data_IF_753808555179
#
_entry.id   IF_753808555179
#
_cell.length_a   1.000
_cell.length_b   1.000
_cell.length_c   1.000
_cell.angle_alpha   90.00
_cell.angle_beta   90.00
_cell.angle_gamma   90.00
#
_symmetry.space_group_name_H-M   'P 1'
#
loop_
_entity.id
_entity.type
_entity.pdbx_description
1 polymer ?
#
# COMPACT_ATOMS: atom_id res chain seq x y z
N UNK A 1 13.39 -9.75 -10.76
CA UNK A 1 13.32 -9.12 -9.54
C UNK A 1 12.97 -8.90 -8.32
N UNK A 2 13.64 -8.57 -7.14
CA UNK A 2 12.46 -8.34 -6.43
C UNK A 2 12.29 -7.31 -5.98
N UNK A 3 10.93 -6.72 -5.38
CA UNK A 3 10.36 -5.22 -5.18
C UNK A 3 9.82 -5.49 -4.27
N UNK A 4 10.60 -5.08 -2.88
CA UNK A 4 9.72 -4.74 -1.77
C UNK A 4 9.14 -3.35 -1.40
N UNK A 5 7.74 -3.25 -1.07
CA UNK A 5 7.06 -2.29 -0.96
C UNK A 5 6.19 -2.06 0.42
N UNK A 6 6.36 -0.98 0.76
CA UNK A 6 6.34 -0.62 2.35
C UNK A 6 5.16 0.24 2.46
N UNK A 7 3.75 0.03 2.43
CA UNK A 7 2.59 0.89 1.86
C UNK A 7 1.41 0.64 3.28
N UNK A 8 0.44 2.31 3.12
CA UNK A 8 -0.46 1.70 4.32
C UNK A 8 -2.01 2.14 3.67
N UNK A 9 -2.36 1.16 3.50
CA UNK A 9 -3.90 1.06 3.11
C UNK A 9 -4.67 2.41 2.53
N UNK A 10 -4.77 3.33 3.45
CA UNK A 10 -5.14 4.82 3.46
C UNK A 10 -4.35 5.83 3.65
N UNK A 11 -3.06 5.56 2.86
CA UNK A 11 -2.11 6.46 1.97
C UNK A 11 -2.62 6.68 0.53
N UNK A 12 -2.73 7.81 0.18
CA UNK A 12 -3.26 7.67 -1.48
C UNK A 12 -2.27 7.98 -1.86
N UNK A 13 -0.97 8.73 -1.41
CA UNK A 13 0.08 8.36 -2.42
C UNK A 13 0.54 6.99 -2.71
N UNK A 14 0.60 6.12 -1.63
CA UNK A 14 0.63 4.71 -1.70
C UNK A 14 0.04 4.11 -3.26
N UNK A 15 -1.38 4.60 -3.11
CA UNK A 15 -2.01 3.93 -4.50
C UNK A 15 -1.67 5.13 -6.01
N UNK A 16 -1.22 6.14 -5.79
CA UNK A 16 -0.44 7.05 -6.93
C UNK A 16 0.82 6.26 -7.23
N UNK A 17 1.64 5.52 -6.10
CA UNK A 17 3.08 5.27 -6.39
C UNK A 17 2.76 3.75 -6.75
N UNK A 18 2.07 2.85 -6.68
CA UNK A 18 1.47 1.56 -7.13
C UNK A 18 1.44 1.91 -8.60
N UNK A 19 0.63 3.08 -9.24
CA UNK A 19 -0.11 3.05 -10.60
C UNK A 19 1.58 3.55 -10.90
N UNK A 20 2.32 4.39 -11.09
CA UNK A 20 3.71 4.87 -11.28
C UNK A 20 4.97 3.69 -11.79
N UNK A 21 4.77 3.06 -10.94
CA UNK A 21 5.66 1.30 -10.71
C UNK A 21 5.02 0.77 -12.04
N UNK A 22 3.64 1.16 -12.03
CA UNK A 22 2.73 -0.21 -12.92
C UNK A 22 2.86 0.66 -14.45
N UNK A 23 3.45 1.79 -14.80
CA UNK A 23 3.00 2.41 -15.71
C UNK A 23 5.05 1.65 -15.96
N UNK A 24 5.52 1.99 -15.30
CA UNK A 24 7.54 1.62 -15.47
C UNK A 24 7.39 0.09 -15.73
N UNK A 25 7.12 -0.52 -14.99
CA UNK A 25 6.91 -2.02 -15.64
C UNK A 25 5.87 -2.24 -17.06
N UNK A 26 5.48 -1.26 -17.18
CA UNK A 26 4.61 -1.46 -18.83
C UNK A 26 5.76 -1.24 -19.71
N UNK A 27 6.73 -0.39 -19.69
CA UNK A 27 7.79 -0.20 -19.92
C UNK A 27 9.14 -1.20 -20.34
N UNK A 28 8.87 -2.30 -19.67
CA UNK A 28 10.15 -3.34 -19.15
C UNK A 28 9.19 -4.78 -19.42
N UNK A 29 8.36 -5.03 -20.38
CA UNK A 29 7.80 -6.12 -20.34
C UNK A 29 8.36 -7.12 -20.20
N UNK A 30 9.19 -7.45 -20.80
CA UNK A 30 10.80 -8.59 -20.42
C UNK A 30 11.11 -8.85 -18.81
N UNK A 31 11.30 -7.84 -18.01
CA UNK A 31 11.01 -7.76 -16.45
C UNK A 31 10.62 -9.05 -15.75
N UNK A 32 11.07 -9.88 -15.36
CA UNK A 32 10.35 -10.66 -14.70
C UNK A 32 10.39 -10.52 -12.98
N UNK A 33 9.20 -9.86 -12.32
CA UNK A 33 9.24 -9.05 -10.95
C UNK A 33 8.47 -10.10 -10.14
N UNK A 34 9.29 -9.91 -8.68
CA UNK A 34 7.89 -10.22 -8.00
C UNK A 34 8.02 -8.86 -6.89
N UNK A 35 6.43 -9.15 -6.74
CA UNK A 35 6.61 -7.67 -5.87
C UNK A 35 5.95 -7.76 -4.72
N UNK A 36 6.34 -7.67 -3.41
CA UNK A 36 5.86 -8.11 -1.98
C UNK A 36 5.49 -6.79 -1.23
N UNK A 37 4.12 -6.61 -0.72
CA UNK A 37 4.10 -5.91 0.40
C UNK A 37 4.17 -5.95 1.67
N UNK A 38 4.47 -5.02 2.38
CA UNK A 38 4.79 -4.82 3.79
C UNK A 38 4.11 -3.86 4.55
N UNK A 39 3.32 -4.20 5.35
CA UNK A 39 2.97 -3.03 5.85
C UNK A 39 3.76 -1.69 7.08
N UNK A 40 2.41 -0.84 6.87
CA UNK A 40 3.05 0.49 7.77
C UNK A 40 1.79 1.53 7.75
N UNK A 41 1.75 1.27 9.41
CA UNK A 41 0.35 2.48 9.65
C UNK A 41 0.97 3.88 9.50
N UNK A 42 0.18 4.21 8.66
CA UNK A 42 0.50 6.07 9.42
C UNK A 42 -0.37 6.60 10.50
N UNK A 43 -0.87 5.80 11.12
CA UNK A 43 -1.57 6.48 12.25
C UNK A 43 -2.01 4.84 13.10
N UNK A 44 -1.07 4.28 13.88
CA UNK A 44 -0.69 3.21 14.37
C UNK A 44 -1.35 3.03 16.19
N UNK A 45 -1.82 4.27 15.75
CA UNK A 45 -2.80 4.89 17.44
C UNK A 45 -3.70 5.08 17.49
N UNK A 46 -4.43 4.43 15.88
CA UNK A 46 -5.89 5.22 15.56
C UNK A 46 -6.73 3.93 16.47
N UNK A 47 -7.96 4.00 16.69
CA UNK A 47 -8.62 3.09 17.79
C UNK A 47 -8.66 1.76 16.64
N UNK A 48 -9.19 1.41 17.19
CA UNK A 48 -9.66 -0.30 16.60
C UNK A 48 -11.06 -0.29 15.59
N UNK A 49 -12.30 1.05 16.38
CA UNK A 49 -13.34 1.26 15.35
C UNK A 49 -13.02 2.18 14.35
N UNK A 50 -11.93 2.59 14.63
CA UNK A 50 -10.79 4.20 13.53
C UNK A 50 -11.87 5.17 14.57
N UNK A 51 -11.99 6.16 13.56
CA UNK A 51 -12.39 7.61 13.98
C UNK A 51 -13.34 8.28 12.80
N UNK A 52 -14.08 8.98 13.47
CA UNK A 52 -15.13 9.76 12.27
C UNK A 52 -13.73 10.66 11.19
N UNK A 53 -14.25 10.78 10.11
CA UNK A 53 -13.22 11.75 9.28
C UNK A 53 -13.35 12.75 9.30
N UNK A 54 -13.90 13.53 9.61
CA UNK A 54 -14.20 14.80 9.80
C UNK A 54 -13.61 15.46 10.72
N UNK A 55 -13.62 14.91 12.27
CA UNK A 55 -12.78 14.46 13.55
C UNK A 55 -11.38 14.43 13.40
N UNK A 56 -11.11 13.42 12.88
CA UNK A 56 -10.05 13.21 11.86
C UNK A 56 -8.72 14.05 11.40
N UNK A 57 -9.63 14.78 10.73
CA UNK A 57 -9.50 15.30 9.64
C UNK A 57 -9.19 16.89 10.58
N UNK A 58 -9.61 17.07 10.93
CA UNK A 58 -9.62 18.63 12.28
C UNK A 58 -8.46 18.21 12.59
N UNK A 59 -8.33 17.01 13.54
CA UNK A 59 -7.08 17.00 14.33
C UNK A 59 -5.61 16.82 13.62
N UNK A 60 -5.82 16.37 12.73
CA UNK A 60 -4.73 16.09 11.83
C UNK A 60 -3.91 17.34 11.34
N UNK A 61 -4.89 17.80 10.74
CA UNK A 61 -4.74 18.77 9.73
C UNK A 61 -4.85 20.45 10.36
N UNK A 62 -5.30 21.01 11.40
CA UNK A 62 -5.80 22.11 12.04
C UNK A 62 -7.06 22.63 11.40
N UNK A 63 -7.16 22.65 10.28
CA UNK A 63 -8.72 23.17 9.60
C UNK A 63 -8.81 21.75 8.56
N UNK A 64 -10.46 22.30 8.36
CA UNK A 64 -10.71 21.22 7.23
C UNK A 64 -10.42 22.29 5.93
N UNK A 65 -10.15 23.31 5.78
CA UNK A 65 -9.85 23.83 4.42
C UNK A 65 -8.08 23.75 4.23
N UNK A 66 -7.20 23.46 5.03
CA UNK A 66 -5.67 23.20 5.25
C UNK A 66 -5.93 21.31 4.70
N UNK A 67 -6.88 20.57 4.95
CA UNK A 67 -6.96 19.76 4.30
C UNK A 67 -7.74 19.53 2.99
N UNK A 68 -8.59 20.34 2.63
CA UNK A 68 -8.95 20.36 1.64
C UNK A 68 -7.70 20.92 0.33
N UNK A 69 -6.79 21.60 0.59
CA UNK A 69 -6.00 21.89 -0.60
C UNK A 69 -4.82 20.94 -0.82
N UNK A 70 -4.84 20.52 0.71
CA UNK A 70 -3.86 19.32 0.27
C UNK A 70 -4.36 17.77 -0.18
N UNK A 71 -5.57 17.36 -0.48
CA UNK A 71 -6.78 16.65 -0.63
C UNK A 71 -6.76 16.72 -2.30
N UNK A 72 -6.81 18.40 -3.08
CA UNK A 72 -6.77 19.23 -3.65
C UNK A 72 -5.40 18.80 -5.05
N UNK A 73 -4.51 18.65 -4.18
CA UNK A 73 -3.18 18.26 -4.56
C UNK A 73 -2.87 17.36 -4.85
N UNK A 74 -3.55 16.22 -4.12
CA UNK A 74 -3.53 14.55 -4.37
C UNK A 74 -4.62 13.95 -5.50
N UNK A 75 -5.40 14.71 -5.45
CA UNK A 75 -6.52 14.53 -6.65
C UNK A 75 -5.47 14.82 -8.30
N UNK A 76 -5.19 15.93 -7.93
CA UNK A 76 -4.15 16.21 -9.23
C UNK A 76 -3.33 15.45 -9.56
N UNK A 77 -2.56 14.87 -8.47
CA UNK A 77 -1.47 13.99 -8.69
C UNK A 77 -2.39 12.77 -9.18
N UNK A 78 -3.27 12.29 -8.66
CA UNK A 78 -4.27 10.72 -8.93
C UNK A 78 -4.14 11.43 -10.14
N UNK A 79 -5.44 12.05 -10.96
CA UNK A 79 -5.74 12.14 -11.97
C UNK A 79 -4.45 11.51 -13.34
N UNK A 80 -3.20 12.47 -13.21
CA UNK A 80 -1.94 11.75 -13.79
C UNK A 80 -2.15 10.51 -13.99
N UNK A 81 -2.19 9.68 -13.35
CA UNK A 81 -2.59 8.33 -13.73
C UNK A 81 -3.77 7.74 -13.15
N UNK A 82 -4.88 8.04 -14.07
CA UNK A 82 -5.86 7.97 -13.83
C UNK A 82 -6.84 7.14 -12.34
N UNK A 83 -6.81 8.19 -11.09
CA UNK A 83 -7.53 7.13 -10.03
C UNK A 83 -8.44 8.26 -9.88
N UNK A 84 -9.46 7.95 -10.02
CA UNK A 84 -10.85 9.15 -9.54
C UNK A 84 -11.10 8.76 -8.54
N UNK A 85 -10.32 9.90 -7.27
CA UNK A 85 -10.56 9.82 -6.04
C UNK A 85 -11.68 10.09 -5.64
N UNK A 86 -12.16 9.48 -4.54
CA UNK A 86 -13.53 10.12 -4.35
C UNK A 86 -13.59 10.52 -2.37
N UNK A 87 -12.55 11.14 -2.53
CA UNK A 87 -12.32 10.94 -0.99
C UNK A 87 -13.31 11.65 0.02
N UNK A 88 -14.79 12.26 -0.71
CA UNK A 88 -15.84 13.10 0.20
C UNK A 88 -16.81 11.94 0.08
N UNK A 89 -16.50 10.41 -0.01
CA UNK A 89 -17.02 9.54 0.30
C UNK A 89 -17.01 9.32 1.49
N UNK A 90 -15.65 9.35 1.80
CA UNK A 90 -15.19 8.67 2.95
C UNK A 90 -15.53 9.29 4.08
N UNK A 91 -16.14 8.74 5.13
CA UNK A 91 -16.60 8.84 6.43
C UNK A 91 -16.51 8.21 7.31
N UNK A 92 -15.38 7.27 7.49
CA UNK A 92 -14.44 6.89 8.49
C UNK A 92 -12.83 7.26 8.22
N UNK A 93 -12.15 7.24 9.13
CA UNK A 93 -10.80 7.07 9.06
C UNK A 93 -10.46 5.73 9.39
N UNK A 94 -10.06 4.44 9.16
CA UNK A 94 -9.74 3.23 9.86
C UNK A 94 -8.80 3.40 10.62
N UNK A 95 -8.81 2.20 11.35
CA UNK A 95 -7.49 1.27 12.13
C UNK A 95 -7.12 0.51 10.71
N UNK A 96 -5.90 0.52 10.13
CA UNK A 96 -5.65 -0.30 8.90
C UNK A 96 -4.61 -1.57 9.50
N UNK A 97 -5.04 -1.74 11.02
CA UNK A 97 -4.31 -3.65 11.25
C UNK A 97 -4.82 -4.63 10.06
N UNK A 98 -6.21 -4.90 10.30
CA UNK A 98 -7.23 -5.70 10.29
C UNK A 98 -7.20 -5.38 8.40
N UNK A 99 -6.95 -4.55 8.06
CA UNK A 99 -6.42 -4.52 6.33
C UNK A 99 -5.28 -5.06 5.98
N UNK A 100 -3.69 -4.70 6.66
CA UNK A 100 -2.83 -5.19 6.72
C UNK A 100 -2.74 -6.22 6.33
N UNK A 101 -3.33 -6.86 7.76
CA UNK A 101 -3.63 -8.86 7.66
C UNK A 101 -4.26 -9.22 6.88
N UNK A 102 -5.28 -8.70 6.19
CA UNK A 102 -5.62 -8.94 4.84
C UNK A 102 -5.19 -9.47 3.65
N UNK A 103 -3.99 -8.48 3.48
CA UNK A 103 -2.93 -8.25 3.02
C UNK A 103 -1.79 -8.86 2.90
N UNK A 104 -1.68 -9.47 4.42
CA UNK A 104 -0.65 -10.80 4.75
C UNK A 104 -1.21 -11.81 4.29
N UNK A 105 -2.61 -11.90 4.72
CA UNK A 105 -2.87 -13.20 4.06
C UNK A 105 -3.28 -14.05 2.34
N UNK A 106 -3.33 -12.63 1.87
CA UNK A 106 -3.30 -12.62 0.74
C UNK A 106 -1.98 -13.08 -0.39
N UNK A 107 -0.82 -13.08 0.34
CA UNK A 107 0.43 -13.16 0.23
C UNK A 107 0.60 -14.92 -0.29
N UNK A 108 0.04 -15.86 0.78
CA UNK A 108 -0.28 -16.70 0.81
C UNK A 108 -1.34 -17.36 0.35
N UNK A 109 -1.94 -16.74 -0.22
CA UNK A 109 -3.27 -17.04 -1.42
C UNK A 109 -2.27 -16.49 -2.78
N UNK A 110 -1.29 -15.82 -3.54
CA UNK A 110 -0.90 -15.44 -4.45
C UNK A 110 -1.91 -14.53 -5.18
N UNK A 111 -2.23 -13.68 -4.33
CA UNK A 111 -3.19 -12.41 -4.37
C UNK A 111 -3.10 -11.21 -4.08
N UNK A 112 -1.64 -10.87 -2.70
CA UNK A 112 -1.30 -9.94 -2.70
C UNK A 112 -2.10 -8.48 -3.40
N UNK A 113 -1.10 -8.61 -4.49
CA UNK A 113 -1.11 -7.48 -5.04
C UNK A 113 -2.57 -7.03 -5.53
N UNK A 114 -2.96 -7.58 -5.86
CA UNK A 114 -4.46 -7.76 -5.91
C UNK A 114 -5.35 -7.01 -5.03
N UNK A 115 -4.81 -7.63 -3.75
CA UNK A 115 -6.01 -7.30 -2.96
C UNK A 115 -5.19 -6.16 -1.94
N UNK A 116 -4.20 -5.54 -2.21
CA UNK A 116 -3.87 -4.13 -2.34
C UNK A 116 -4.47 -2.87 -3.05
N UNK A 117 -4.66 -3.53 -4.21
CA UNK A 117 -5.66 -2.70 -5.10
C UNK A 117 -6.74 -2.61 -4.96
N UNK A 118 -7.92 -3.91 -4.47
CA UNK A 118 -9.46 -4.15 -3.93
C UNK A 118 -9.29 -2.92 -2.97
N UNK A 119 -8.38 -2.90 -1.96
CA UNK A 119 -8.25 -2.44 -0.31
C UNK A 119 -8.44 -0.69 -0.79
N UNK A 120 -7.31 -0.05 -1.44
CA UNK A 120 -7.63 1.18 -2.40
C UNK A 120 -8.28 1.25 -2.75
N UNK A 121 -9.07 0.83 -3.71
CA UNK A 121 -9.95 0.81 -4.75
C UNK A 121 -11.76 1.34 -3.67
N UNK A 122 -11.58 0.07 -2.56
CA UNK A 122 -12.82 0.51 -1.58
C UNK A 122 -12.65 1.29 -0.79
N UNK A 123 -11.33 1.85 -0.35
CA UNK A 123 -11.38 2.99 0.13
C UNK A 123 -11.48 4.12 0.03
N UNK A 124 -10.68 4.44 -1.61
CA UNK A 124 -10.71 5.75 -2.13
C UNK A 124 -11.82 6.46 -3.22
N UNK A 125 -12.18 5.05 -3.87
CA UNK A 125 -13.38 5.51 -5.05
C UNK A 125 -14.68 5.01 -4.32
N UNK A 126 -14.76 3.66 -3.59
CA UNK A 126 -16.30 3.80 -3.03
C UNK A 126 -16.25 4.20 -1.56
N UNK A 127 -15.33 4.47 -0.44
CA UNK A 127 -15.52 5.34 0.01
C UNK A 127 -16.13 4.22 1.31
N UNK A 128 -15.36 3.48 1.30
CA UNK A 128 -16.02 1.90 2.19
C UNK A 128 -14.97 2.29 3.62
N UNK A 129 -15.66 1.32 4.74
CA UNK A 129 -14.59 1.57 5.77
C UNK A 129 -13.83 0.17 5.74
N UNK A 130 -12.63 0.55 5.16
CA UNK A 130 -11.66 -0.60 5.31
C UNK A 130 -11.27 -1.68 6.48
N UNK A 131 -11.84 -0.35 8.04
CA UNK A 131 -11.26 -1.29 9.21
C UNK A 131 -12.48 -2.34 9.32
N UNK A 132 -14.10 -2.14 8.55
CA UNK A 132 -14.96 -3.38 9.11
C UNK A 132 -14.96 -4.40 8.55
N UNK A 133 -14.77 -5.47 8.99
CA UNK A 133 -14.47 -6.99 9.22
C UNK A 133 -15.35 -7.37 7.74
N UNK A 134 -16.66 -7.01 8.01
CA UNK A 134 -17.79 -7.10 6.55
C UNK A 134 -17.34 -6.34 4.92
N UNK A 135 -16.50 -5.18 5.11
CA UNK A 135 -15.98 -4.97 4.02
C UNK A 135 -14.64 -5.82 3.92
N UNK A 136 -13.58 -6.22 4.44
CA UNK A 136 -12.85 -6.73 4.15
C UNK A 136 -13.24 -8.48 4.02
N UNK A 137 -13.97 -8.84 4.30
CA UNK A 137 -14.54 -10.31 3.86
C UNK A 137 -15.10 -9.98 2.61
N UNK A 138 -15.90 -9.22 1.76
CA UNK A 138 -16.39 -8.95 0.35
C UNK A 138 -14.76 -8.67 -0.56
N UNK A 139 -14.07 -8.01 0.62
CA UNK A 139 -12.72 -7.41 -0.29
C UNK A 139 -12.03 -8.80 -0.33
N UNK A 140 -12.06 -10.21 0.63
CA UNK A 140 -11.33 -11.55 0.85
C UNK A 140 -12.05 -12.01 -0.69
N UNK A 141 -13.46 -12.20 -0.76
CA UNK A 141 -14.20 -12.33 -1.53
C UNK A 141 -13.88 -12.18 -3.17
N UNK A 142 -13.64 -10.88 -3.09
CA UNK A 142 -13.38 -10.51 -4.88
C UNK A 142 -11.89 -11.15 -5.53
N UNK A 143 -10.92 -10.83 -4.50
CA UNK A 143 -9.59 -11.29 -4.75
C UNK A 143 -9.44 -12.91 -4.57
N UNK A 144 -10.96 -13.71 -4.33
CA UNK A 144 -11.10 -15.48 -4.60
C UNK A 144 -10.18 -15.66 -3.18
N UNK A 145 -10.25 -16.05 -1.99
CA UNK A 145 -9.81 -15.81 -1.38
C UNK A 145 -11.42 -16.41 -0.50
N UNK A 146 -10.88 -17.79 1.15
CA UNK A 146 -12.26 -18.15 1.70
C UNK A 146 -12.33 -17.07 2.45
N UNK A 147 -13.44 -17.03 1.87
CA UNK A 147 -14.33 -16.29 3.07
C UNK A 147 -14.56 -16.33 4.57
N UNK A 148 -14.75 -17.42 4.60
CA UNK A 148 -15.17 -18.23 5.83
C UNK A 148 -13.77 -18.06 7.21
N UNK A 149 -12.73 -18.61 5.95
CA UNK A 149 -11.51 -18.82 6.39
C UNK A 149 -11.34 -17.27 7.06
N UNK A 150 -11.06 -16.08 5.96
CA UNK A 150 -11.02 -14.40 6.52
C UNK A 150 -11.56 -14.05 7.80
N UNK A 151 -12.92 -14.60 7.38
CA UNK A 151 -13.82 -14.40 8.77
C UNK A 151 -13.46 -14.54 10.26
N UNK A 152 -13.05 -15.74 9.95
CA UNK A 152 -11.96 -16.67 11.57
C UNK A 152 -10.86 -16.01 12.05
N UNK A 153 -10.56 -16.01 10.94
CA UNK A 153 -8.62 -15.18 11.36
C UNK A 153 -8.55 -13.67 11.65
N UNK A 154 -9.92 -12.70 11.32
CA UNK A 154 -10.24 -11.69 11.53
C UNK A 154 -10.57 -11.79 13.06
N UNK A 155 -11.43 -12.41 13.36
CA UNK A 155 -12.10 -12.78 14.39
C UNK A 155 -11.34 -13.07 15.65
N UNK A 156 -10.36 -13.90 15.26
CA UNK A 156 -9.16 -14.42 16.47
C UNK A 156 -7.98 -13.37 16.71
N UNK A 157 -7.98 -12.15 15.84
CA UNK A 157 -7.03 -11.34 15.92
C UNK A 157 -6.01 -12.43 15.17
N UNK A 158 -5.69 -13.04 14.62
CA UNK A 158 -4.44 -13.96 14.20
C UNK A 158 -3.80 -13.03 13.37
N UNK A 159 -2.45 -12.83 13.81
CA UNK A 159 -1.29 -12.38 13.16
C UNK A 159 -1.40 -10.90 13.31
N UNK A 160 -1.99 -10.38 14.29
CA UNK A 160 -2.13 -9.19 14.65
C UNK A 160 -0.72 -8.29 15.25
N UNK A 161 -0.04 -9.04 16.00
CA UNK A 161 1.32 -9.15 16.64
C UNK A 161 2.48 -8.98 15.43
N UNK A 162 2.34 -10.27 14.41
CA UNK A 162 3.46 -9.76 13.78
C UNK A 162 3.11 -8.92 12.34
N UNK A 163 1.92 -8.49 11.98
CA UNK A 163 1.83 -7.27 11.48
C UNK A 163 2.63 -6.18 11.97
N UNK A 164 2.12 -5.99 13.27
CA UNK A 164 2.32 -4.88 14.25
C UNK A 164 4.36 -4.98 14.17
N UNK A 165 5.03 -6.37 14.25
CA UNK A 165 6.27 -6.40 14.16
C UNK A 165 6.82 -5.83 12.88
N UNK A 166 6.06 -6.36 11.60
CA UNK A 166 6.61 -5.86 10.54
C UNK A 166 6.56 -4.30 10.51
N UNK A 167 5.51 -3.31 10.99
CA UNK A 167 5.44 -2.14 10.57
C UNK A 167 7.05 -1.60 11.53
N UNK A 168 7.10 -2.21 12.93
CA UNK A 168 8.16 -1.78 13.70
C UNK A 168 9.49 -1.73 12.99
N UNK A 169 9.51 -2.89 12.87
CA UNK A 169 10.68 -3.36 11.36
C UNK A 169 11.04 -2.40 10.52
N UNK A 170 10.07 -1.83 10.04
CA UNK A 170 10.39 -1.05 8.79
C UNK A 170 10.95 0.58 9.30
N UNK A 171 10.05 0.97 10.53
CA UNK A 171 10.56 1.94 11.04
C UNK A 171 12.18 1.85 11.71
N UNK A 172 12.12 1.14 12.35
CA UNK A 172 13.75 0.62 12.71
C UNK A 172 14.67 0.29 11.24
N UNK A 173 14.29 0.37 10.30
CA UNK A 173 15.20 -0.10 8.88
C UNK A 173 15.59 2.01 8.78
N UNK A 174 14.87 3.06 9.45
CA UNK A 174 14.50 4.02 8.98
C UNK A 174 13.48 4.57 7.60
N UNK A 175 12.62 4.03 7.93
CA UNK A 175 11.25 4.40 6.64
C UNK A 175 10.47 4.73 7.50
N UNK A 176 10.06 6.65 7.50
CA UNK A 176 9.55 7.47 8.11
C UNK A 176 8.24 7.64 7.19
N UNK A 177 7.79 7.19 6.15
CA UNK A 177 6.90 7.75 5.40
C UNK A 177 6.80 6.45 4.02
N UNK A 178 5.92 6.50 3.70
CA UNK A 178 5.08 5.74 2.80
C UNK A 178 4.61 6.45 1.15
N UNK A 179 4.79 5.58 0.13
CA UNK A 179 5.17 4.52 -0.49
C UNK A 179 7.06 4.44 -0.19
N UNK A 180 7.64 3.48 -0.06
CA UNK A 180 8.55 3.25 -0.02
C UNK A 180 9.20 1.98 -0.47
N UNK A 181 9.95 1.80 -1.71
CA UNK A 181 10.29 0.89 -2.36
C UNK A 181 11.85 0.39 -1.92
N UNK A 182 11.99 -1.02 -2.66
CA UNK A 182 12.84 -1.39 -2.17
C UNK A 182 13.05 -2.41 -3.47
N UNK A 183 14.27 -2.36 -4.42
CA UNK A 183 14.64 -2.62 -5.46
C UNK A 183 15.71 -3.89 -5.53
N UNK A 184 15.81 -4.74 -5.58
CA UNK A 184 16.75 -6.03 -5.59
C UNK A 184 17.50 -5.91 -4.54
N UNK A 185 16.98 -5.89 -3.19
CA UNK A 185 17.78 -5.33 -1.79
C UNK A 185 18.62 -3.87 -2.04
N UNK A 186 18.55 -3.75 -3.26
CA UNK A 186 19.80 -2.64 -3.34
C UNK A 186 19.74 -1.01 -3.49
N UNK A 187 18.83 -0.75 -3.88
CA UNK A 187 17.89 0.29 -4.36
C UNK A 187 17.34 1.01 -3.53
N UNK A 188 16.74 2.49 -3.21
CA UNK A 188 15.32 2.51 -2.63
C UNK A 188 14.71 3.82 -2.71
N UNK A 189 13.43 3.85 -3.08
CA UNK A 189 12.71 5.04 -3.93
C UNK A 189 12.00 5.60 -2.55
N UNK A 190 11.64 6.66 -2.48
CA UNK A 190 10.86 6.68 -1.07
C UNK A 190 10.07 8.54 -1.88
N UNK A 191 9.09 7.89 -1.75
CA UNK A 191 7.42 8.09 -2.01
C UNK A 191 6.91 7.92 -3.67
N UNK A 192 5.97 8.72 -3.63
CA UNK A 192 5.21 8.12 -5.05
C UNK A 192 6.13 8.73 -6.35
N UNK A 193 7.23 8.59 -6.43
CA UNK A 193 8.47 9.02 -7.63
C UNK A 193 7.85 8.45 -8.91
N UNK A 194 8.39 9.41 -10.28
CA UNK A 194 7.56 9.28 -11.39
C UNK A 194 8.31 8.21 -12.32
N UNK A 195 7.32 7.57 -13.27
CA UNK A 195 8.00 5.78 -13.91
C UNK A 195 9.20 6.02 -14.16
N UNK A 196 9.58 7.39 -14.65
CA UNK A 196 11.27 7.45 -15.02
C UNK A 196 12.23 7.24 -14.37
N UNK A 197 12.06 7.62 -12.45
CA UNK A 197 12.79 7.17 -11.52
C UNK A 197 12.77 5.41 -11.02
N UNK A 198 11.83 4.69 -11.69
CA UNK A 198 11.87 3.91 -11.20
C UNK A 198 12.74 2.82 -12.64
N UNK A 199 12.00 3.59 -13.72
CA UNK A 199 13.16 2.52 -15.27
C UNK A 199 14.82 3.03 -14.93
N UNK A 200 15.06 4.24 -14.39
CA UNK A 200 16.71 4.33 -14.25
C UNK A 200 17.29 3.30 -12.74
N UNK A 201 16.16 2.96 -11.96
CA UNK A 201 16.67 1.92 -10.97
C UNK A 201 16.52 0.59 -11.57
N UNK A 202 15.59 0.51 -12.65
CA UNK A 202 15.63 -1.03 -13.27
C UNK A 202 16.75 -0.85 -14.42
N UNK A 203 17.58 -0.10 -15.11
CA UNK A 203 18.42 -0.42 -15.62
C UNK A 203 19.87 -0.12 -15.25
N UNK A 204 19.68 0.61 -14.08
CA UNK A 204 21.08 0.30 -13.44
C UNK A 204 21.16 -1.18 -13.21
N UNK A 205 20.00 -1.89 -12.03
CA UNK A 205 20.19 -3.47 -12.08
C UNK A 205 20.85 -4.12 -12.53
N UNK A 206 20.09 -4.08 -13.82
CA UNK A 206 20.12 -5.03 -15.35
C UNK A 206 21.68 -4.80 -15.33
N UNK A 207 22.24 -3.21 -15.79
CA UNK A 207 23.62 -3.23 -15.92
C UNK A 207 24.58 -4.05 -14.71
N UNK A 208 24.15 -3.86 -13.32
CA UNK A 208 25.20 -4.58 -12.27
C UNK A 208 25.13 -5.86 -12.19
N UNK A 209 23.75 -6.65 -12.59
CA UNK A 209 23.91 -8.13 -13.01
C UNK A 209 24.51 -8.93 -14.45
N UNK A 210 24.22 -8.02 -15.40
CA UNK A 210 25.20 -8.05 -16.52
C UNK A 210 26.59 -7.60 -16.08
N UNK A 211 27.19 -7.26 -15.13
CA UNK A 211 28.64 -6.84 -15.02
C UNK A 211 29.38 -7.51 -13.90
N UNK A 212 28.26 -8.23 -13.15
CA UNK A 212 28.52 -9.28 -12.22
C UNK A 212 29.84 -10.56 -12.70
N UNK A 213 30.75 -10.92 -12.14
CA UNK A 213 31.50 -11.53 -13.03
C UNK A 213 31.09 -12.61 -13.00
N UNK A 214 30.84 -14.09 -13.83
CA UNK A 214 30.52 -15.05 -13.78
C UNK A 214 31.77 -15.55 -12.84
N UNK A 215 30.45 -16.24 -11.52
CA UNK A 215 31.56 -17.05 -10.89
C UNK A 215 32.16 -18.62 -11.52
N UNK A 216 33.64 -18.52 -11.82
CA UNK A 216 34.03 -19.58 -12.02
C UNK A 216 33.55 -21.52 -11.31
N UNK A 217 32.89 -22.28 -12.00
CA UNK A 217 32.48 -23.31 -11.45
C UNK A 217 33.85 -24.49 -10.44
#
# INVERSE_FOLDING_TARGET
MKIDIVSDTVCPWCFIGKRKLEQALAERPDLDVEITWHPFQLHPDMPKGGADRKEFIARKFGSHERAKDLYENVKMAGETVKIPFQFEKIERSPNTLDSHRLIRWAYSAGCQDRMVEILFRRFFIDGEDIGDHAVLIAAAEEAGMDTQLVADLLAKNADSDIVSEEDMRARQMGISGVPFFILDNKYALSGAQDAAAFLAAFDKIAEEVASAPSDPE
#
